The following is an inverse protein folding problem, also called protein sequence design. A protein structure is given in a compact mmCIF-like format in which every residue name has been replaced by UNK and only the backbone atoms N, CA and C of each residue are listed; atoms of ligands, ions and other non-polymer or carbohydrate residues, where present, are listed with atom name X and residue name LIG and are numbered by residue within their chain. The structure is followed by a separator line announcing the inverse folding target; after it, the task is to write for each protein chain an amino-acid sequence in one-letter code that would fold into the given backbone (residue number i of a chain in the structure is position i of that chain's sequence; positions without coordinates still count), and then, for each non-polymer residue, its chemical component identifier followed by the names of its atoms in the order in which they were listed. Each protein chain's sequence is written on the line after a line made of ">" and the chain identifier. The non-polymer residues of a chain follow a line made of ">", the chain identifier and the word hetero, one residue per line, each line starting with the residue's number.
data_IF_277300348383
#
_entry.id   IF_277300348383
#
_cell.length_a   1.000
_cell.length_b   1.000
_cell.length_c   1.000
_cell.angle_alpha   90.00
_cell.angle_beta   90.00
_cell.angle_gamma   90.00
#
_symmetry.space_group_name_H-M   'P 1'
#
loop_
_entity.id
_entity.type
_entity.pdbx_description
1 polymer ?
#
# COMPACT_ATOMS: atom_id res chain seq x y z
N UNK A 1 -1.08 -4.92 -31.70
CA UNK A 1 -1.78 -4.29 -30.84
C UNK A 1 -2.57 -4.70 -29.90
N UNK A 2 -1.74 -4.38 -28.57
CA UNK A 2 -2.15 -4.29 -27.29
C UNK A 2 -1.50 -3.02 -26.43
N UNK A 3 -2.37 -2.06 -27.14
CA UNK A 3 -2.34 -0.93 -26.37
C UNK A 3 -3.65 -0.54 -25.29
N UNK A 4 -2.78 -0.52 -23.92
CA UNK A 4 -3.32 -0.15 -22.77
C UNK A 4 -2.49 0.56 -21.65
N UNK A 5 -2.14 1.65 -22.49
CA UNK A 5 -1.62 2.58 -21.51
C UNK A 5 -2.90 3.04 -19.83
N UNK A 6 -2.41 2.58 -19.27
CA UNK A 6 -3.19 2.75 -17.89
C UNK A 6 -2.87 3.74 -17.52
N UNK A 7 -3.40 4.92 -18.08
CA UNK A 7 -3.56 6.72 -17.60
C UNK A 7 -4.15 6.16 -15.78
N UNK A 8 -3.36 6.79 -14.50
CA UNK A 8 -4.23 7.32 -13.40
C UNK A 8 -3.09 8.26 -12.98
N UNK A 9 -3.98 9.69 -12.88
CA UNK A 9 -3.18 11.14 -13.00
C UNK A 9 -3.31 10.62 -11.36
N UNK A 10 -1.83 11.48 -11.16
CA UNK A 10 -1.09 12.03 -9.53
C UNK A 10 -0.87 13.27 -9.60
N UNK A 11 -1.40 14.36 -8.62
CA UNK A 11 -1.31 15.78 -8.81
C UNK A 11 -0.22 15.63 -7.40
N UNK A 12 0.27 16.97 -7.46
CA UNK A 12 1.58 17.33 -6.45
C UNK A 12 1.21 18.64 -6.49
N UNK A 13 1.70 19.50 -5.54
CA UNK A 13 1.29 20.81 -5.11
C UNK A 13 2.33 21.93 -5.49
N UNK A 14 3.44 21.17 -6.60
CA UNK A 14 4.41 22.15 -7.15
C UNK A 14 3.89 22.37 -9.05
N UNK A 15 2.68 22.10 -9.48
CA UNK A 15 2.01 22.48 -10.61
C UNK A 15 3.01 21.34 -11.86
N UNK A 16 4.02 20.27 -11.65
CA UNK A 16 5.05 19.88 -12.27
C UNK A 16 4.24 18.21 -12.61
N UNK A 17 3.61 18.60 -13.82
CA UNK A 17 3.04 17.12 -14.07
C UNK A 17 4.15 16.27 -14.75
N UNK A 18 4.23 15.13 -13.70
CA UNK A 18 5.10 14.03 -14.59
C UNK A 18 4.13 12.94 -14.57
N UNK A 19 3.44 12.57 -15.65
CA UNK A 19 2.92 11.44 -16.10
C UNK A 19 3.93 10.24 -15.60
N UNK A 20 4.17 9.06 -14.36
CA UNK A 20 4.62 8.43 -14.67
C UNK A 20 3.76 7.00 -15.26
N UNK A 21 4.52 6.46 -16.43
CA UNK A 21 4.44 5.45 -17.45
C UNK A 21 4.92 4.14 -16.64
N UNK A 22 4.18 3.14 -16.84
CA UNK A 22 5.05 1.60 -15.74
C UNK A 22 5.60 0.68 -16.97
N UNK A 23 6.24 0.47 -17.12
CA UNK A 23 6.80 -0.08 -18.47
C UNK A 23 7.15 -1.82 -17.95
N UNK A 24 6.91 -3.07 -18.52
CA UNK A 24 7.88 -4.14 -18.33
C UNK A 24 9.33 -4.32 -19.32
N UNK A 25 10.51 -4.40 -18.75
CA UNK A 25 11.26 -4.73 -19.50
C UNK A 25 11.92 -5.86 -18.67
N UNK A 26 12.47 -6.99 -19.54
CA UNK A 26 13.29 -8.14 -19.10
C UNK A 26 12.28 -8.54 -17.28
N UNK A 27 11.32 -8.58 -17.71
CA UNK A 27 10.64 -9.22 -16.13
C UNK A 27 10.98 -8.05 -14.86
N UNK A 28 10.99 -6.77 -15.48
CA UNK A 28 11.23 -5.65 -14.48
C UNK A 28 10.52 -4.49 -14.46
N UNK A 29 10.37 -3.52 -13.82
CA UNK A 29 9.10 -2.57 -13.92
C UNK A 29 9.79 -1.54 -14.03
N UNK A 30 9.81 -0.86 -15.14
CA UNK A 30 10.63 0.56 -15.62
C UNK A 30 9.35 1.61 -15.58
N UNK A 31 9.27 2.27 -14.26
CA UNK A 31 8.86 3.24 -14.50
C UNK A 31 9.54 4.51 -15.24
N UNK A 32 9.09 5.23 -16.08
CA UNK A 32 9.31 6.39 -17.16
C UNK A 32 8.52 8.10 -17.12
N UNK A 33 8.89 8.73 -17.36
CA UNK A 33 8.15 9.41 -17.88
C UNK A 33 7.22 9.79 -18.85
N UNK A 34 6.59 10.84 -18.83
CA UNK A 34 5.64 11.46 -19.84
C UNK A 34 6.45 11.12 -21.31
N UNK A 35 7.94 11.01 -20.87
CA UNK A 35 8.83 11.17 -22.48
C UNK A 35 9.03 10.12 -22.67
N UNK A 36 9.09 8.64 -21.76
CA UNK A 36 9.54 7.42 -22.05
C UNK A 36 11.02 7.45 -21.17
N UNK A 37 11.11 8.49 -20.88
CA UNK A 37 12.98 8.61 -19.74
C UNK A 37 12.60 7.65 -18.73
N UNK A 38 13.48 6.73 -18.65
CA UNK A 38 13.48 6.07 -17.24
C UNK A 38 13.46 6.88 -16.10
N UNK A 39 12.89 6.65 -15.30
CA UNK A 39 12.89 6.95 -13.89
C UNK A 39 13.62 6.35 -12.81
N UNK A 40 12.97 5.02 -13.16
CA UNK A 40 13.57 4.24 -12.17
C UNK A 40 14.78 3.32 -12.19
N UNK A 41 15.14 2.70 -11.57
CA UNK A 41 16.15 1.24 -11.55
C UNK A 41 15.47 0.25 -11.16
N UNK A 42 15.68 -1.04 -12.16
CA UNK A 42 15.59 -2.35 -12.14
C UNK A 42 15.23 -2.51 -10.81
N UNK A 43 14.03 -2.82 -10.06
CA UNK A 43 13.87 -3.23 -8.92
C UNK A 43 13.68 -4.84 -8.75
N UNK A 44 14.38 -5.63 -8.17
CA UNK A 44 14.57 -6.92 -8.15
C UNK A 44 13.77 -7.61 -7.16
N UNK A 45 12.95 -8.08 -7.42
CA UNK A 45 11.77 -9.09 -6.72
C UNK A 45 12.41 -10.22 -5.97
N UNK A 46 12.62 -9.57 -4.44
CA UNK A 46 12.91 -11.09 -3.67
C UNK A 46 11.61 -10.94 -2.56
N UNK A 47 12.15 -12.40 -2.08
CA UNK A 47 10.57 -12.23 -1.03
C UNK A 47 10.30 -11.95 0.17
N UNK A 48 10.81 -10.94 0.66
CA UNK A 48 10.75 -9.84 1.40
C UNK A 48 9.85 -9.12 1.41
N UNK A 49 10.29 -8.67 -0.36
CA UNK A 49 9.18 -7.56 -1.26
C UNK A 49 8.10 -8.40 -1.08
N UNK A 50 7.91 -9.62 -1.38
CA UNK A 50 6.48 -9.77 -1.63
C UNK A 50 5.49 -10.21 -0.46
N UNK A 51 6.37 -10.31 0.71
CA UNK A 51 6.06 -10.88 1.95
C UNK A 51 5.69 -9.14 2.93
N UNK A 52 6.29 -8.64 2.37
CA UNK A 52 5.95 -7.28 3.03
C UNK A 52 4.84 -6.12 2.11
N UNK A 53 4.54 -6.41 0.59
CA UNK A 53 3.35 -5.82 -0.44
C UNK A 53 2.16 -6.67 0.08
N UNK A 54 2.26 -8.40 0.53
CA UNK A 54 1.34 -9.31 0.78
C UNK A 54 0.62 -8.45 1.93
N UNK A 55 1.51 -8.28 3.09
CA UNK A 55 1.08 -8.12 4.28
C UNK A 55 0.28 -6.68 4.33
N UNK A 56 0.77 -5.99 3.73
CA UNK A 56 0.43 -4.40 3.85
C UNK A 56 -0.64 -4.43 3.21
N UNK A 57 -1.12 -5.19 2.35
CA UNK A 57 -2.58 -4.77 1.56
C UNK A 57 -3.54 -5.81 1.79
N UNK A 58 -3.19 -7.62 2.12
CA UNK A 58 -4.33 -7.93 2.14
C UNK A 58 -4.00 -8.80 3.49
N UNK A 59 -2.89 -9.02 4.03
CA UNK A 59 -2.33 -9.55 5.31
C UNK A 59 -1.78 -10.74 5.42
N UNK A 60 -0.95 -10.91 6.47
CA UNK A 60 0.09 -12.19 6.60
C UNK A 60 -0.70 -13.45 6.34
N UNK A 61 -1.71 -13.88 6.57
CA UNK A 61 -2.56 -15.08 6.23
C UNK A 61 -2.68 -15.16 4.70
N UNK A 62 -2.35 -14.60 3.97
CA UNK A 62 -2.43 -14.41 2.30
C UNK A 62 -0.91 -14.99 1.90
N UNK A 63 -0.09 -15.00 2.34
CA UNK A 63 1.33 -14.77 2.46
C UNK A 63 1.72 -16.72 1.74
N UNK A 64 0.92 -17.50 2.37
CA UNK A 64 1.24 -18.95 2.05
C UNK A 64 0.74 -18.94 0.80
N UNK A 65 -0.10 -18.80 0.52
CA UNK A 65 -0.80 -19.07 -0.74
C UNK A 65 -0.34 -18.43 -2.28
N UNK A 66 0.52 -17.04 -1.86
CA UNK A 66 1.23 -15.98 -2.87
C UNK A 66 2.62 -17.58 -3.09
N UNK A 67 3.33 -17.53 -1.85
CA UNK A 67 4.35 -18.53 -2.28
C UNK A 67 4.34 -20.08 -2.48
N UNK A 68 3.17 -20.54 -2.23
CA UNK A 68 2.62 -21.64 -3.17
C UNK A 68 2.54 -21.98 -4.10
N UNK A 69 1.94 -20.91 -5.11
CA UNK A 69 1.89 -20.40 -6.64
C UNK A 69 2.70 -19.40 -7.58
N UNK A 70 4.28 -19.08 -6.67
CA UNK A 70 5.49 -18.56 -7.02
C UNK A 70 5.62 -20.15 -7.82
N UNK A 71 6.38 -19.76 -9.47
CA UNK A 71 6.77 -20.70 -10.42
C UNK A 71 5.96 -21.84 -10.79
N UNK A 72 4.29 -21.67 -9.94
CA UNK A 72 3.12 -22.57 -10.60
C UNK A 72 2.17 -21.79 -11.44
N UNK A 73 1.04 -22.42 -12.40
CA UNK A 73 0.77 -21.77 -13.15
C UNK A 73 -0.73 -23.06 -12.92
N UNK A 74 -1.88 -22.18 -13.42
CA UNK A 74 -3.44 -22.91 -13.57
C UNK A 74 -3.32 -23.21 -12.42
N UNK A 75 -3.45 -23.26 -11.04
CA UNK A 75 -3.76 -24.07 -9.95
C UNK A 75 -5.01 -23.85 -9.50
N UNK A 76 -5.88 -25.04 -9.33
CA UNK A 76 -7.17 -25.04 -8.79
C UNK A 76 -7.08 -24.32 -7.35
N UNK A 77 -8.53 -23.63 -7.60
CA UNK A 77 -8.65 -22.97 -5.95
C UNK A 77 -8.50 -24.37 -4.72
N UNK A 78 -9.06 -25.85 -5.32
CA UNK A 78 -9.46 -26.24 -4.56
C UNK A 78 -8.08 -27.29 -4.08
N UNK A 79 -7.12 -27.23 -4.83
CA UNK A 79 -5.23 -27.46 -4.72
C UNK A 79 -4.96 -26.57 -3.43
N UNK A 80 -4.89 -25.49 -3.95
CA UNK A 80 -4.42 -24.64 -2.90
C UNK A 80 -4.46 -24.61 -1.40
N UNK A 81 -6.06 -24.87 -1.24
CA UNK A 81 -6.77 -25.19 0.07
C UNK A 81 -6.48 -26.68 0.19
N UNK A 82 -6.22 -27.67 -0.34
CA UNK A 82 -5.78 -28.84 0.16
C UNK A 82 -4.04 -28.89 0.82
N UNK A 83 -3.39 -28.22 0.00
CA UNK A 83 -1.63 -28.35 0.05
C UNK A 83 -1.62 -27.71 0.81
N UNK A 84 -2.33 -26.70 1.51
CA UNK A 84 -1.98 -25.40 2.46
C UNK A 84 -2.44 -25.64 3.65
N UNK A 85 -3.26 -26.51 4.01
CA UNK A 85 -4.53 -27.26 5.14
C UNK A 85 -5.48 -26.09 5.36
N UNK A 86 -6.14 -25.35 4.47
CA UNK A 86 -6.74 -24.18 4.53
C UNK A 86 -8.47 -24.90 4.57
N UNK A 87 -9.06 -23.81 4.82
CA UNK A 87 -10.41 -24.26 4.62
C UNK A 87 -10.98 -23.75 3.15
N UNK A 88 -11.68 -24.24 2.25
CA UNK A 88 -11.75 -23.66 0.76
C UNK A 88 -12.58 -22.14 0.87
N UNK A 89 -13.47 -22.11 2.37
CA UNK A 89 -13.85 -20.65 1.84
C UNK A 89 -13.01 -19.40 2.15
N UNK A 90 -11.81 -19.87 3.13
CA UNK A 90 -10.77 -19.08 3.52
C UNK A 90 -10.12 -18.68 2.17
N UNK A 91 -9.44 -19.27 1.95
CA UNK A 91 -8.77 -19.57 0.32
C UNK A 91 -9.45 -18.90 -0.68
N UNK A 92 -10.58 -18.95 -0.33
CA UNK A 92 -11.47 -18.27 -2.00
C UNK A 92 -11.55 -16.61 -1.46
N UNK A 93 -12.07 -16.44 -0.30
CA UNK A 93 -11.51 -14.70 0.40
C UNK A 93 -10.60 -14.38 0.02
N UNK A 94 -9.49 -15.40 0.25
CA UNK A 94 -7.59 -14.10 0.53
C UNK A 94 -7.28 -14.22 -1.50
N UNK A 95 -7.63 -15.17 -2.04
CA UNK A 95 -8.02 -15.15 -3.84
C UNK A 95 -8.34 -13.87 -4.28
N UNK A 96 -9.76 -13.57 -3.54
CA UNK A 96 -10.10 -12.26 -4.25
C UNK A 96 -9.90 -11.11 -4.03
N UNK A 97 -9.20 -11.14 -2.35
CA UNK A 97 -8.53 -10.26 -1.94
C UNK A 97 -7.31 -9.77 -2.54
N UNK A 98 -6.43 -10.46 -2.97
CA UNK A 98 -5.65 -10.69 -3.88
C UNK A 98 -5.55 -10.33 -5.11
N UNK A 99 -6.68 -10.56 -5.78
CA UNK A 99 -7.49 -10.18 -7.08
C UNK A 99 -7.50 -8.63 -7.32
N UNK A 100 -8.13 -8.28 -6.12
CA UNK A 100 -8.59 -6.64 -6.26
C UNK A 100 -7.06 -5.67 -6.26
N UNK A 101 -6.16 -6.40 -5.87
CA UNK A 101 -5.04 -5.86 -6.49
C UNK A 101 -4.10 -6.13 -7.36
N UNK A 102 -4.76 -6.94 -8.12
CA UNK A 102 -3.89 -7.70 -9.69
C UNK A 102 -3.16 -8.92 -9.20
N UNK A 103 -2.93 -8.90 -7.80
CA UNK A 103 -1.57 -10.02 -7.43
C UNK A 103 -1.64 -11.34 -7.86
N UNK A 104 -2.91 -11.88 -8.20
CA UNK A 104 -3.39 -12.72 -8.53
C UNK A 104 -4.19 -12.63 -10.21
N UNK A 105 -4.06 -13.30 -11.02
CA UNK A 105 -5.12 -13.68 -12.32
C UNK A 105 -6.03 -15.29 -11.82
N UNK A 106 -7.54 -14.79 -12.52
CA UNK A 106 -7.89 -16.27 -12.37
C UNK A 106 -8.39 -16.37 -13.91
N UNK A 107 -8.23 -17.80 -14.19
CA UNK A 107 -9.74 -18.46 -15.61
C UNK A 107 -10.10 -19.69 -15.19
N UNK A 108 -11.26 -19.62 -15.75
CA UNK A 108 -12.54 -20.60 -15.58
C UNK A 108 -12.22 -21.48 -16.67
N UNK A 109 -12.48 -22.76 -16.09
CA UNK A 109 -12.69 -23.46 -17.14
C UNK A 109 -14.19 -24.93 -16.75
N UNK A 110 -14.99 -24.91 -17.59
CA UNK A 110 -15.87 -25.69 -17.28
C UNK A 110 -15.25 -26.96 -17.33
N UNK A 111 -15.79 -27.99 -16.19
CA UNK A 111 -15.47 -29.11 -16.00
C UNK A 111 -16.41 -30.18 -16.59
N UNK A 112 -15.85 -30.66 -18.12
CA UNK A 112 -16.43 -31.40 -18.74
C UNK A 112 -17.51 -33.32 -18.13
N UNK A 113 -16.79 -33.45 -17.19
CA UNK A 113 -17.18 -34.53 -16.31
C UNK A 113 -18.76 -34.31 -15.78
N UNK A 114 -18.40 -33.38 -14.65
CA UNK A 114 -19.30 -32.70 -13.51
C UNK A 114 -20.21 -31.51 -13.71
N UNK A 115 -19.69 -30.55 -14.83
CA UNK A 115 -20.60 -29.45 -15.87
C UNK A 115 -20.33 -27.95 -14.85
N UNK A 116 -19.72 -27.97 -13.62
CA UNK A 116 -19.56 -26.84 -12.55
C UNK A 116 -18.12 -26.27 -12.80
N UNK A 117 -18.00 -25.57 -13.32
CA UNK A 117 -16.92 -24.46 -12.96
C UNK A 117 -15.94 -24.60 -12.19
N UNK A 118 -14.69 -24.46 -12.81
CA UNK A 118 -13.39 -24.48 -11.67
C UNK A 118 -12.71 -23.08 -12.03
N UNK A 119 -12.11 -22.38 -11.35
CA UNK A 119 -11.22 -21.69 -11.44
C UNK A 119 -9.51 -21.64 -10.49
N UNK A 120 -8.67 -21.33 -11.49
CA UNK A 120 -7.90 -22.03 -11.77
C UNK A 120 -6.73 -20.46 -11.65
N UNK A 121 -5.52 -20.20 -10.53
CA UNK A 121 -5.58 -18.87 -10.08
C UNK A 121 -3.49 -19.18 -10.87
N UNK A 122 -3.30 -17.44 -11.25
CA UNK A 122 -1.59 -17.66 -10.95
C UNK A 122 -1.13 -16.17 -10.76
N UNK A 123 -0.17 -16.73 -9.69
CA UNK A 123 0.53 -15.34 -9.43
C UNK A 123 1.32 -14.23 -10.28
N UNK A 124 0.52 -13.23 -9.89
CA UNK A 124 1.07 -11.86 -11.00
C UNK A 124 2.13 -11.54 -10.37
N UNK A 125 3.42 -11.66 -10.15
CA UNK A 125 4.80 -11.77 -9.27
C UNK A 125 4.99 -10.52 -10.09
N UNK A 126 5.23 -10.14 -11.28
CA UNK A 126 5.40 -8.60 -11.67
C UNK A 126 4.57 -7.70 -11.20
N UNK A 127 3.54 -7.09 -10.30
CA UNK A 127 2.90 -6.69 -10.24
C UNK A 127 3.66 -6.22 -8.81
N UNK A 128 4.25 -7.28 -7.95
CA UNK A 128 4.36 -6.62 -7.04
C UNK A 128 5.46 -5.62 -6.57
N UNK A 129 6.56 -5.20 -7.70
CA UNK A 129 7.12 -3.95 -7.66
C UNK A 129 6.76 -2.70 -7.34
N UNK A 130 5.61 -2.08 -8.71
CA UNK A 130 4.55 -1.85 -9.00
C UNK A 130 3.28 -1.35 -7.67
N UNK A 131 3.07 -1.93 -7.04
CA UNK A 131 2.39 -2.46 -5.71
C UNK A 131 3.31 -1.83 -4.06
N UNK A 132 4.44 -2.14 -4.59
CA UNK A 132 5.39 -1.79 -3.47
C UNK A 132 5.37 -0.14 -3.04
N UNK A 133 5.46 0.47 -4.55
CA UNK A 133 5.84 1.69 -5.03
C UNK A 133 4.50 2.57 -4.24
N UNK A 134 3.42 2.29 -4.91
CA UNK A 134 2.44 2.56 -4.56
C UNK A 134 2.03 2.78 -3.36
N UNK A 135 2.15 1.63 -2.00
CA UNK A 135 2.18 1.87 -0.78
C UNK A 135 3.36 2.71 -0.47
N UNK A 136 4.42 3.22 -0.66
CA UNK A 136 5.70 3.46 -0.21
C UNK A 136 4.86 5.06 -0.60
N UNK A 137 4.81 5.43 -1.99
CA UNK A 137 3.65 6.99 -2.13
C UNK A 137 2.61 7.36 -1.16
N UNK A 138 1.41 6.53 -1.00
CA UNK A 138 0.72 6.40 -0.04
C UNK A 138 1.11 6.54 1.03
N UNK A 139 2.43 5.95 1.97
CA UNK A 139 2.80 6.48 3.16
C UNK A 139 3.33 8.02 3.23
N UNK A 140 3.80 8.06 2.14
CA UNK A 140 4.70 9.56 2.13
C UNK A 140 3.21 10.39 2.21
N UNK A 141 2.71 10.28 1.44
CA UNK A 141 1.58 11.72 1.03
C UNK A 141 0.30 11.58 2.47
N UNK A 142 0.22 10.47 3.45
CA UNK A 142 -0.22 10.41 4.60
C UNK A 142 0.78 10.91 5.91
N UNK A 143 2.09 11.02 5.51
CA UNK A 143 2.94 11.41 6.73
C UNK A 143 3.06 12.85 6.55
N UNK A 144 3.08 13.17 4.88
CA UNK A 144 3.37 14.82 4.90
C UNK A 144 1.92 15.65 5.02
N UNK A 145 0.58 14.68 5.11
CA UNK A 145 -0.16 15.37 5.27
C UNK A 145 -0.64 15.49 6.94
N UNK A 146 0.18 14.71 7.57
CA UNK A 146 0.12 14.99 9.61
C UNK A 146 0.76 16.05 9.48
N UNK A 147 2.20 16.02 8.72
CA UNK A 147 3.47 16.90 8.98
C UNK A 147 2.61 18.67 8.95
N UNK A 148 1.90 18.41 7.75
CA UNK A 148 1.23 19.72 7.00
C UNK A 148 0.23 20.45 8.57
N UNK A 149 -0.65 19.45 9.13
CA UNK A 149 -1.69 19.98 10.22
C UNK A 149 -0.81 19.41 11.30
N UNK A 150 0.79 19.11 11.72
CA UNK A 150 1.46 19.93 12.87
C UNK A 150 1.79 21.05 12.52
N UNK A 151 2.09 21.21 11.65
CA UNK A 151 3.29 23.03 11.28
C UNK A 151 1.99 23.79 11.36
N UNK A 152 0.55 23.93 10.42
CA UNK A 152 -0.10 24.96 10.31
C UNK A 152 -0.89 25.02 11.88
N UNK A 153 -1.08 23.74 12.69
CA UNK A 153 -2.00 23.49 14.03
C UNK A 153 -1.41 23.91 15.08
N UNK A 154 -1.94 24.77 15.71
CA UNK A 154 -1.44 24.61 17.46
C UNK A 154 -2.13 23.73 18.04
N UNK A 155 -1.57 22.74 18.64
CA UNK A 155 -2.30 21.51 19.43
C UNK A 155 -1.68 21.95 21.25
N UNK A 156 -3.04 21.80 22.15
CA UNK A 156 -3.41 21.47 22.99
C UNK A 156 -3.92 20.28 24.00
N UNK A 157 -3.46 19.88 24.82
CA UNK A 157 -2.83 18.35 25.45
C UNK A 157 -3.68 18.60 27.22
N UNK A 158 -4.25 17.75 27.29
CA UNK A 158 -4.88 17.60 29.01
C UNK A 158 -3.72 17.15 30.05
N UNK A 159 -3.24 17.94 30.93
CA UNK A 159 -2.00 16.67 31.65
C UNK A 159 -2.22 15.83 31.80
N UNK A 160 -3.34 15.33 32.04
CA UNK A 160 -3.46 13.80 32.14
C UNK A 160 -3.64 13.03 30.92
N UNK A 161 -3.39 13.69 30.28
CA UNK A 161 -3.19 12.90 28.40
C UNK A 161 -4.91 12.14 27.81
N UNK A 162 -5.58 12.93 28.85
CA UNK A 162 -7.16 12.55 28.64
C UNK A 162 -7.68 12.84 27.09
N UNK A 163 -6.97 14.02 26.19
CA UNK A 163 -7.29 14.27 25.00
C UNK A 163 -6.38 15.08 24.29
N UNK A 164 -6.12 15.60 22.92
CA UNK A 164 -5.53 15.87 22.50
C UNK A 164 -6.23 17.19 21.28
N UNK A 165 -6.40 18.23 21.20
CA UNK A 165 -7.19 19.10 20.18
C UNK A 165 -6.63 20.31 19.49
N UNK A 166 -7.06 20.64 18.58
CA UNK A 166 -6.08 21.94 18.06
C UNK A 166 -6.68 23.34 18.84
N UNK A 167 -6.48 24.45 18.38
CA UNK A 167 -6.70 25.80 19.28
C UNK A 167 -8.26 25.85 19.02
N UNK A 168 -8.79 25.75 17.40
CA UNK A 168 -10.31 26.27 17.75
C UNK A 168 -10.70 25.25 18.36
N UNK A 169 -11.11 23.96 18.53
CA UNK A 169 -11.89 23.29 19.33
C UNK A 169 -11.23 23.49 20.85
N UNK A 170 -9.98 23.87 21.04
CA UNK A 170 -9.68 24.26 22.34
C UNK A 170 -10.47 25.88 22.85
N UNK A 171 -10.01 26.32 22.32
CA UNK A 171 -11.57 27.47 22.23
C UNK A 171 -12.68 27.90 22.53
N UNK A 172 -13.33 26.62 21.48
CA UNK A 172 -14.89 26.20 21.65
C UNK A 172 -14.80 25.74 23.47
N UNK A 173 -13.94 24.57 24.05
CA UNK A 173 -14.26 24.10 25.42
C UNK A 173 -13.45 25.10 25.82
N UNK A 174 -13.32 26.38 26.05
CA UNK A 174 -12.84 27.64 26.91
C UNK A 174 -11.59 26.70 27.12
N UNK A 175 -10.48 26.07 26.59
CA UNK A 175 -8.93 25.21 26.97
C UNK A 175 -9.15 24.16 28.06
N UNK A 176 -10.59 23.77 28.44
CA UNK A 176 -10.89 23.18 29.38
C UNK A 176 -10.86 21.70 28.38
N UNK A 177 -10.24 20.12 29.25
CA UNK A 177 -10.71 19.25 28.98
C UNK A 177 -11.82 18.73 29.16
N UNK A 178 -12.70 18.15 27.88
CA UNK A 178 -14.08 17.49 28.06
C UNK A 178 -14.28 16.46 28.98
N UNK A 179 -13.38 15.83 29.32
CA UNK A 179 -13.28 14.66 30.04
C UNK A 179 -13.20 14.80 31.15
N UNK A 180 -11.86 16.01 32.05
CA UNK A 180 -11.71 16.01 33.42
C UNK A 180 -11.74 17.33 34.16
N UNK A 181 -12.26 17.83 32.94
CA UNK A 181 -12.73 19.33 33.42
C UNK A 181 -11.52 20.15 33.80
N UNK A 182 -9.67 19.79 33.53
CA UNK A 182 -8.65 20.39 33.76
C UNK A 182 -8.05 21.48 32.60
N UNK A 183 -7.59 22.38 33.04
CA UNK A 183 -7.18 23.27 31.63
C UNK A 183 -6.02 22.50 31.33
N UNK A 184 -6.13 22.85 29.81
CA UNK A 184 -5.44 22.32 28.60
C UNK A 184 -4.09 23.13 28.42
N UNK A 185 -2.99 22.29 28.05
CA UNK A 185 -1.71 22.91 27.89
C UNK A 185 -1.34 23.31 26.56
N UNK A 186 -0.84 24.49 25.92
CA UNK A 186 0.06 24.25 24.66
C UNK A 186 0.99 22.75 24.36
N UNK A 187 0.94 21.93 23.36
CA UNK A 187 1.48 21.10 23.31
C UNK A 187 2.89 21.50 22.26
N UNK A 188 3.95 21.72 22.85
CA UNK A 188 5.51 21.60 21.61
C UNK A 188 5.21 20.40 20.59
N UNK A 189 5.05 20.84 19.66
CA UNK A 189 5.08 19.96 18.32
C UNK A 189 6.46 19.70 17.26
N UNK A 190 7.28 20.50 18.09
CA UNK A 190 8.55 20.39 17.05
C UNK A 190 9.80 19.15 17.41
N UNK A 191 9.50 18.36 18.17
CA UNK A 191 10.02 16.85 18.36
C UNK A 191 9.08 15.89 17.39
N UNK A 192 7.71 15.65 17.01
CA UNK A 192 7.28 14.96 16.39
C UNK A 192 7.24 15.71 15.17
N UNK A 193 7.87 17.19 14.53
CA UNK A 193 8.03 17.53 13.72
C UNK A 193 8.92 17.09 12.66
N UNK A 194 10.00 17.39 13.72
CA UNK A 194 11.33 16.57 13.47
C UNK A 194 11.24 14.86 13.16
N UNK A 195 10.42 14.22 13.72
CA UNK A 195 10.29 13.04 13.62
C UNK A 195 9.75 12.57 12.35
N UNK A 196 8.57 13.34 11.88
CA UNK A 196 7.95 13.10 10.41
C UNK A 196 8.78 13.48 9.64
N UNK A 197 9.18 14.40 9.36
CA UNK A 197 10.43 15.10 8.36
C UNK A 197 11.44 13.70 8.59
N UNK A 198 12.33 13.56 9.28
CA UNK A 198 13.18 12.49 9.16
C UNK A 198 12.42 11.33 8.31
N UNK A 199 11.33 10.82 8.78
CA UNK A 199 10.42 9.77 8.37
C UNK A 199 10.42 9.65 6.55
N UNK A 200 10.12 10.83 6.34
CA UNK A 200 9.44 11.20 5.07
C UNK A 200 10.72 11.07 3.93
N UNK A 201 12.00 11.78 4.58
CA UNK A 201 13.37 11.58 3.98
C UNK A 201 13.82 10.05 3.95
N UNK A 202 13.85 9.11 4.72
CA UNK A 202 14.30 8.09 4.84
C UNK A 202 13.22 6.98 3.80
N UNK A 203 12.04 7.53 3.71
CA UNK A 203 11.07 6.90 2.71
C UNK A 203 11.65 7.14 1.19
N UNK A 204 11.52 8.43 1.10
CA UNK A 204 12.13 9.53 -0.29
C UNK A 204 13.57 8.81 -0.39
N UNK A 205 14.87 8.61 0.30
CA UNK A 205 16.08 8.19 0.17
C UNK A 205 15.79 6.58 -0.62
N UNK A 206 15.10 5.69 -0.09
CA UNK A 206 15.07 4.37 -0.44
C UNK A 206 14.57 4.02 -2.08
N UNK A 207 14.23 5.39 -2.88
CA UNK A 207 13.73 5.19 -3.98
C UNK A 207 15.46 5.15 -4.86
N UNK A 208 16.40 6.04 -4.30
CA UNK A 208 18.09 6.07 -4.65
C UNK A 208 18.51 4.89 -4.33
N UNK A 209 18.83 4.30 -3.26
CA UNK A 209 19.53 3.38 -2.58
C UNK A 209 19.42 1.66 -2.69
N UNK A 210 18.58 1.02 -4.02
CA UNK A 210 18.20 -0.26 -3.93
C UNK A 210 18.43 -0.60 -5.91
#
# INVERSE_FOLDING_TARGET
>A
MIDAETRRIFMLDDGVQIERHVRIIDKSFVFTDAKGKEISKKMKIDEKLIEHVITELVGEEATPIIFYLRGKKQISEFIIAEELDMEIHMTRNLLYRLLEFNIVSFLRKKDRIKGWYICYWDFNEHMIPYLAEKLRLAKIARLKDRLGKESSNMFYICKGACTRMTFEKSMEFSFKCPECGEIMQEQDNTRTKEFLTQQIFELEKKEITN
#
